data_IF_889244686861
#
_entry.id   IF_889244686861
#
_cell.length_a   1.000
_cell.length_b   1.000
_cell.length_c   1.000
_cell.angle_alpha   90.00
_cell.angle_beta   90.00
_cell.angle_gamma   90.00
#
_symmetry.space_group_name_H-M   'P 1'
#
loop_
_entity.id
_entity.type
_entity.pdbx_description
1 polymer ?
#
# COMPACT_ATOMS: atom_id res chain seq x y z
N UNK A 1 46.91 -45.89 25.64
CA UNK A 1 47.38 -45.04 24.81
C UNK A 1 45.63 -44.41 24.65
N UNK A 2 45.43 -43.23 25.49
CA UNK A 2 44.06 -42.71 25.50
C UNK A 2 43.77 -41.90 24.18
N UNK A 3 42.92 -41.78 23.68
CA UNK A 3 42.89 -40.95 22.26
C UNK A 3 41.18 -40.18 23.01
N UNK A 4 40.71 -38.79 22.89
CA UNK A 4 39.61 -38.46 23.19
C UNK A 4 38.68 -38.41 22.26
N UNK A 5 37.59 -38.40 23.46
CA UNK A 5 36.17 -37.82 22.73
C UNK A 5 35.84 -36.76 21.69
N UNK A 6 35.08 -36.94 20.84
CA UNK A 6 34.47 -35.51 20.49
C UNK A 6 33.27 -35.60 19.74
N UNK A 7 32.02 -35.44 21.21
CA UNK A 7 30.77 -35.21 20.35
C UNK A 7 30.61 -34.20 19.21
N UNK A 8 29.75 -34.32 18.44
CA UNK A 8 29.20 -33.45 17.91
C UNK A 8 27.76 -33.94 17.18
N UNK A 9 27.01 -33.27 17.82
CA UNK A 9 25.43 -33.27 17.68
C UNK A 9 25.21 -32.84 16.34
N UNK A 10 25.39 -33.25 15.35
CA UNK A 10 24.54 -32.15 14.08
C UNK A 10 23.19 -31.84 14.19
N UNK A 11 22.45 -30.68 14.69
CA UNK A 11 21.31 -29.78 15.42
C UNK A 11 20.76 -30.06 13.87
N UNK A 12 18.88 -30.42 14.13
CA UNK A 12 18.02 -30.48 13.52
C UNK A 12 18.16 -29.09 12.87
N UNK A 13 17.57 -28.92 11.29
CA UNK A 13 17.33 -27.00 10.40
C UNK A 13 15.74 -28.30 10.14
N UNK A 14 14.68 -27.51 10.96
CA UNK A 14 13.23 -28.07 10.47
C UNK A 14 13.73 -27.02 8.62
N UNK A 15 13.19 -27.21 7.43
CA UNK A 15 12.35 -26.96 7.00
C UNK A 15 11.34 -26.39 6.93
N UNK A 16 11.43 -25.60 8.09
CA UNK A 16 9.82 -24.51 8.02
C UNK A 16 9.40 -24.19 6.43
N UNK A 17 8.07 -24.69 6.84
CA UNK A 17 7.20 -24.26 5.61
C UNK A 17 7.58 -22.65 5.24
N UNK A 18 8.02 -22.34 3.96
CA UNK A 18 7.43 -20.89 3.29
C UNK A 18 6.33 -21.93 2.99
N UNK A 19 5.38 -21.72 3.92
CA UNK A 19 3.81 -21.19 3.11
C UNK A 19 4.00 -20.03 3.06
N UNK A 20 4.39 -19.93 1.16
CA UNK A 20 3.73 -19.00 -0.06
C UNK A 20 2.22 -18.41 0.61
N UNK A 21 2.25 -17.52 1.15
CA UNK A 21 1.01 -16.42 0.42
C UNK A 21 1.17 -16.52 -0.89
N UNK A 22 0.08 -16.52 -1.54
CA UNK A 22 -0.17 -16.28 -3.22
C UNK A 22 0.29 -15.15 -3.19
N UNK A 23 1.55 -14.18 -3.79
CA UNK A 23 1.28 -12.61 -3.94
C UNK A 23 0.45 -12.57 -4.60
N UNK A 24 -0.30 -11.47 -4.41
CA UNK A 24 -1.19 -11.02 -5.19
C UNK A 24 -0.80 -10.69 -5.92
N UNK A 25 -1.78 -11.07 -7.67
CA UNK A 25 -0.85 -10.27 -8.55
C UNK A 25 -1.26 -8.79 -8.53
N UNK A 26 -2.28 -8.30 -7.93
CA UNK A 26 -2.99 -7.39 -8.51
C UNK A 26 -2.28 -5.98 -7.43
N UNK A 27 -1.44 -5.95 -6.67
CA UNK A 27 -0.55 -5.04 -6.47
C UNK A 27 -1.65 -3.67 -5.82
N UNK A 28 -2.35 -4.17 -5.11
CA UNK A 28 -3.66 -2.40 -5.17
C UNK A 28 -4.06 -2.13 -3.32
N UNK A 29 -4.15 -0.57 -3.54
CA UNK A 29 -4.68 -0.17 -2.13
C UNK A 29 -5.83 0.40 -1.98
N UNK A 30 -6.77 0.06 -1.01
CA UNK A 30 -8.05 0.17 -1.00
C UNK A 30 -8.48 1.28 -0.15
N UNK A 31 -8.86 2.81 -1.05
CA UNK A 31 -9.53 4.09 -0.69
C UNK A 31 -10.82 4.04 0.17
N UNK A 32 -11.60 4.32 1.26
CA UNK A 32 -12.68 3.91 1.39
C UNK A 32 -13.14 5.48 1.68
N UNK A 33 -14.17 5.62 1.04
CA UNK A 33 -15.12 7.19 1.69
C UNK A 33 -15.99 7.17 2.37
N UNK A 34 -15.40 7.12 3.61
CA UNK A 34 -15.91 7.37 4.95
C UNK A 34 -17.38 8.21 5.33
N UNK A 35 -16.86 9.30 4.49
CA UNK A 35 -17.51 10.87 4.78
C UNK A 35 -19.40 10.52 3.98
N UNK A 36 -18.92 9.81 2.80
CA UNK A 36 -20.34 9.96 2.06
C UNK A 36 -20.36 10.60 1.25
N UNK A 37 -19.31 11.04 0.76
CA UNK A 37 -19.36 11.87 -0.17
C UNK A 37 -18.84 11.79 -1.59
N UNK A 38 -19.94 11.60 -2.75
CA UNK A 38 -20.32 11.08 -3.55
C UNK A 38 -19.82 11.96 -4.86
N UNK A 39 -19.59 13.15 -4.43
CA UNK A 39 -19.03 14.21 -5.32
C UNK A 39 -17.64 14.15 -5.35
N UNK A 40 -16.36 13.69 -4.53
CA UNK A 40 -15.13 13.46 -4.66
C UNK A 40 -14.70 12.66 -6.00
N UNK A 41 -13.37 13.42 -6.12
CA UNK A 41 -12.34 12.30 -7.30
C UNK A 41 -11.08 12.63 -6.79
N UNK A 42 -10.74 11.29 -7.08
CA UNK A 42 -9.35 10.67 -6.68
C UNK A 42 -8.41 11.17 -7.91
N UNK A 43 -6.88 11.81 -7.84
CA UNK A 43 -6.17 12.14 -8.66
C UNK A 43 -5.10 11.02 -8.43
N UNK A 44 -4.21 10.23 -9.46
CA UNK A 44 -2.94 9.88 -9.08
C UNK A 44 -2.18 10.52 -9.54
N UNK A 45 -1.00 10.52 -9.26
CA UNK A 45 0.25 11.92 -9.81
C UNK A 45 1.50 10.88 -10.29
N UNK A 46 1.97 11.05 -11.29
CA UNK A 46 3.35 10.39 -11.87
C UNK A 46 4.38 10.95 -11.40
N UNK A 47 5.65 10.66 -11.30
CA UNK A 47 7.00 11.50 -11.19
C UNK A 47 6.95 13.00 -11.30
N UNK A 48 6.00 13.13 -12.74
CA UNK A 48 6.19 14.63 -13.46
C UNK A 48 4.84 15.34 -12.39
N UNK A 49 4.31 14.77 -11.52
CA UNK A 49 2.89 15.84 -11.35
C UNK A 49 2.21 15.95 -12.18
N UNK A 50 2.00 14.80 -13.66
CA UNK A 50 0.86 14.68 -14.01
C UNK A 50 -0.05 13.38 -13.86
N UNK A 51 -1.61 14.01 -13.63
CA UNK A 51 -2.32 12.69 -13.37
C UNK A 51 -2.64 11.60 -14.34
N UNK A 52 -1.82 10.19 -14.10
CA UNK A 52 -1.92 8.86 -14.51
C UNK A 52 -3.32 8.32 -14.37
N UNK A 53 -3.88 8.83 -13.43
CA UNK A 53 -5.95 8.69 -13.40
C UNK A 53 -6.57 9.34 -12.69
N UNK A 54 -7.39 9.39 -12.84
CA UNK A 54 -8.16 10.69 -12.45
C UNK A 54 -9.86 9.70 -12.73
N UNK A 55 -10.72 9.66 -11.48
CA UNK A 55 -11.92 9.18 -11.53
C UNK A 55 -12.38 9.65 -10.51
N UNK A 56 -14.23 9.19 -10.55
CA UNK A 56 -14.70 9.44 -9.06
C UNK A 56 -14.08 8.42 -7.82
N UNK A 57 -14.63 9.25 -6.44
CA UNK A 57 -14.20 8.35 -5.55
C UNK A 57 -15.65 7.84 -4.94
N UNK A 58 -16.08 6.61 -5.58
CA UNK A 58 -16.63 5.90 -5.23
C UNK A 58 -16.87 5.24 -3.80
N UNK A 59 -17.58 4.72 -3.00
CA UNK A 59 -17.37 4.26 -1.39
C UNK A 59 -16.22 3.44 -1.08
N UNK A 60 -15.87 2.88 -2.42
CA UNK A 60 -14.22 1.99 -2.27
C UNK A 60 -13.62 1.90 -3.73
N UNK A 61 -12.40 2.92 -3.46
CA UNK A 61 -11.74 3.18 -4.69
C UNK A 61 -9.75 2.20 -4.55
N UNK A 62 -10.04 1.50 -5.59
CA UNK A 62 -8.68 0.88 -5.68
C UNK A 62 -7.82 1.61 -6.82
N UNK A 63 -6.56 1.89 -5.93
CA UNK A 63 -5.32 2.25 -6.65
C UNK A 63 -4.84 1.24 -7.01
N UNK A 64 -3.43 1.69 -8.11
CA UNK A 64 -2.41 0.57 -7.87
C UNK A 64 -1.26 1.17 -7.13
N UNK A 65 -0.65 0.50 -6.34
CA UNK A 65 0.50 0.50 -5.53
C UNK A 65 2.19 0.27 -6.42
N UNK A 66 1.69 -0.13 -7.61
CA UNK A 66 2.91 -1.21 -8.24
C UNK A 66 3.65 -0.26 -8.94
N UNK A 67 4.93 0.65 -8.72
CA UNK A 67 5.67 0.77 -10.26
C UNK A 67 6.93 0.19 -10.30
N UNK A 68 7.50 0.34 -11.31
CA UNK A 68 8.75 0.24 -12.40
C UNK A 68 10.13 -1.40 -11.77
N UNK A 69 10.07 -1.66 -10.81
CA UNK A 69 11.04 -2.71 -10.84
C UNK A 69 10.49 -3.84 -9.86
N UNK A 70 9.97 -4.91 -10.00
CA UNK A 70 9.32 -5.43 -8.84
C UNK A 70 10.56 -6.19 -7.97
N UNK A 71 10.16 -5.55 -6.61
CA UNK A 71 10.75 -6.90 -5.72
C UNK A 71 10.08 -6.16 -4.33
N UNK A 72 9.21 -5.11 -4.06
CA UNK A 72 8.26 -4.32 -2.59
C UNK A 72 7.04 -4.56 -2.95
N UNK A 73 6.05 -5.12 -1.90
CA UNK A 73 4.49 -4.96 -1.96
C UNK A 73 4.12 -3.80 -1.63
N UNK A 74 5.04 -2.60 -0.94
CA UNK A 74 4.86 -1.28 -0.47
C UNK A 74 6.02 -0.24 -1.69
N UNK A 75 4.74 -0.02 -2.39
CA UNK A 75 5.40 1.17 -3.14
C UNK A 75 4.05 2.16 -3.56
N UNK A 76 5.03 3.50 -3.34
CA UNK A 76 4.57 4.50 -3.08
C UNK A 76 4.46 5.04 -4.49
N UNK A 77 3.47 5.93 -5.16
CA UNK A 77 3.50 6.65 -6.58
C UNK A 77 4.55 7.31 -6.95
N UNK A 78 4.76 7.08 -7.73
CA UNK A 78 5.99 8.10 -9.06
C UNK A 78 6.60 9.08 -8.36
N UNK A 79 6.49 9.69 -7.17
CA UNK A 79 6.52 10.77 -6.43
C UNK A 79 6.05 10.56 -4.83
N UNK A 80 4.83 9.63 -4.94
CA UNK A 80 4.39 9.73 -3.48
C UNK A 80 3.19 10.50 -3.85
N UNK A 81 2.41 11.42 -3.96
CA UNK A 81 1.33 11.77 -4.22
C UNK A 81 0.62 11.53 -4.97
N UNK A 82 -0.64 11.81 -4.24
CA UNK A 82 -2.04 11.72 -4.78
C UNK A 82 -3.02 12.96 -3.91
N UNK A 83 -4.05 12.69 -4.54
CA UNK A 83 -4.96 13.90 -4.15
C UNK A 83 -6.41 13.33 -4.15
N UNK A 84 -7.13 14.19 -3.44
CA UNK A 84 -8.61 13.70 -3.48
C UNK A 84 -9.37 15.17 -3.61
N UNK A 85 -9.88 15.17 -4.93
CA UNK A 85 -10.94 16.84 -5.37
C UNK A 85 -12.32 16.66 -5.20
N UNK A 86 -12.59 18.23 -5.09
CA UNK A 86 -14.40 17.83 -4.80
C UNK A 86 -14.90 18.47 -6.40
N UNK A 87 -16.10 18.21 -6.17
CA UNK A 87 -16.70 18.70 -8.12
C UNK A 87 -16.01 19.78 -8.49
N UNK A 88 -15.82 20.68 -7.86
CA UNK A 88 -15.25 22.21 -8.29
C UNK A 88 -13.65 22.07 -8.92
N UNK A 89 -13.50 20.85 -8.21
CA UNK A 89 -11.52 20.52 -8.63
C UNK A 89 -10.89 20.99 -7.62
N UNK A 90 -11.55 21.71 -6.24
CA UNK A 90 -10.35 21.73 -5.76
C UNK A 90 -9.81 20.73 -4.68
N UNK A 91 -8.36 20.78 -4.69
CA UNK A 91 -7.72 19.69 -3.87
C UNK A 91 -8.39 19.79 -2.29
N UNK A 92 -9.41 18.65 -1.17
CA UNK A 92 -9.52 18.71 -0.37
C UNK A 92 -8.80 17.69 0.58
N UNK A 93 -7.51 16.90 -0.07
CA UNK A 93 -6.58 16.34 0.64
C UNK A 93 -5.71 16.20 -0.31
N UNK A 94 -4.40 16.19 0.07
CA UNK A 94 -3.19 16.09 -0.64
C UNK A 94 -2.37 15.01 0.53
N UNK A 95 -1.50 14.39 -0.24
CA UNK A 95 -1.01 13.11 0.64
C UNK A 95 0.60 12.77 -0.27
N UNK A 96 1.59 12.66 0.42
CA UNK A 96 2.67 12.50 0.05
C UNK A 96 3.11 11.14 0.51
N UNK A 97 3.00 10.00 0.16
CA UNK A 97 3.02 8.30 0.82
C UNK A 97 4.71 8.11 0.67
N UNK A 98 5.84 8.91 0.15
CA UNK A 98 7.13 9.12 0.28
C UNK A 98 7.77 9.19 1.45
N UNK A 99 6.77 9.43 2.69
CA UNK A 99 6.83 9.72 4.05
C UNK A 99 6.46 8.61 4.89
N UNK A 100 5.50 7.55 4.46
CA UNK A 100 4.89 6.10 4.65
C UNK A 100 4.53 5.65 3.65
N UNK A 101 5.11 4.39 3.15
CA UNK A 101 4.76 3.81 1.91
C UNK A 101 3.22 2.89 2.10
N UNK A 102 2.39 2.97 1.31
CA UNK A 102 1.09 1.98 1.61
C UNK A 102 1.66 0.19 0.69
N UNK A 103 1.27 -0.18 1.50
CA UNK A 103 1.27 -1.67 1.01
C UNK A 103 0.19 -2.20 0.66
N UNK A 104 0.37 -3.38 -0.22
CA UNK A 104 -0.45 -4.08 -0.54
C UNK A 104 -1.72 -4.58 0.63
N UNK A 105 -2.78 -4.93 0.40
CA UNK A 105 -3.82 -4.63 0.83
C UNK A 105 -4.07 -3.45 1.82
N UNK A 106 -3.13 -2.33 2.13
CA UNK A 106 -3.54 -1.01 3.30
C UNK A 106 -4.88 -0.77 2.23
N UNK A 107 -6.23 -0.58 3.72
CA UNK A 107 -7.05 0.38 3.41
C UNK A 107 -7.07 1.56 4.09
N UNK A 108 -7.39 2.51 3.54
CA UNK A 108 -7.27 4.05 3.76
C UNK A 108 -8.33 4.39 4.19
N UNK A 109 -8.69 5.21 5.10
CA UNK A 109 -10.21 6.33 5.47
C UNK A 109 -10.15 7.15 4.57
N UNK A 110 -10.53 7.73 3.77
CA UNK A 110 -10.98 9.19 4.54
C UNK A 110 -12.03 9.67 5.61
N UNK A 111 -11.92 10.49 6.21
CA UNK A 111 -13.24 11.10 7.49
C UNK A 111 -13.17 12.51 7.12
N UNK A 112 -14.35 12.61 7.81
CA UNK A 112 -14.88 13.85 8.27
C UNK A 112 -14.33 15.25 7.40
N UNK A 113 -13.20 15.37 8.01
CA UNK A 113 -12.36 16.64 7.99
C UNK A 113 -11.59 16.84 6.70
N UNK A 114 -11.62 15.73 5.71
CA UNK A 114 -10.63 15.42 5.13
C UNK A 114 -9.18 14.68 5.23
N UNK A 115 -9.49 14.36 6.16
CA UNK A 115 -7.72 13.16 6.68
C UNK A 115 -7.89 12.18 6.05
N UNK A 116 -6.78 11.38 6.15
CA UNK A 116 -6.84 10.02 5.97
C UNK A 116 -6.11 8.99 6.66
N UNK A 117 -6.40 8.12 6.84
CA UNK A 117 -6.35 7.62 8.45
C UNK A 117 -6.02 6.04 7.89
N UNK A 118 -5.13 5.43 8.33
CA UNK A 118 -4.75 4.22 8.01
C UNK A 118 -5.70 3.05 8.85
N UNK A 119 -6.23 2.42 8.10
CA UNK A 119 -7.23 1.18 9.04
C UNK A 119 -6.43 -0.19 8.72
N UNK A 120 -6.08 -0.48 10.59
CA UNK A 120 -5.42 -2.05 10.15
C UNK A 120 -6.06 -3.02 9.91
N UNK A 121 -6.34 -3.66 8.62
CA UNK A 121 -6.80 -5.20 8.86
C UNK A 121 -6.78 -5.75 9.94
N UNK A 122 -7.17 -5.87 11.13
CA UNK A 122 -7.12 -7.21 12.24
C UNK A 122 -7.63 -8.26 12.18
#
# INVERSE_FOLDING_TARGET
>A
MPAPRFLALALTLCLGACAGGEASDDGTALLLNETGRDDLRVVVLDDAGRPFRDAALDPAFRFDTQFTDRERQCLVAGDGSFEVRDSDGAVVVEHDFAVRPVCERDVLGLIGDGDLVWLDER
#
